data_IF_079283424800
#
_entry.id   IF_079283424800
#
_cell.length_a   1.000
_cell.length_b   1.000
_cell.length_c   1.000
_cell.angle_alpha   90.00
_cell.angle_beta   90.00
_cell.angle_gamma   90.00
#
_symmetry.space_group_name_H-M   'P 1'
#
loop_
_entity.id
_entity.type
_entity.pdbx_description
1 polymer ?
#
# COMPACT_ATOMS: atom_id res chain seq x y z
N UNK A 1 34.47 -4.18 18.45
CA UNK A 1 34.09 -2.29 18.98
C UNK A 1 32.67 -2.42 18.73
N UNK A 2 31.33 -2.55 19.53
CA UNK A 2 30.14 -2.36 19.46
C UNK A 2 29.81 -0.54 19.34
N UNK A 3 29.33 -0.40 18.48
CA UNK A 3 29.10 1.27 17.73
C UNK A 3 27.80 1.59 18.90
N UNK A 4 28.48 2.52 19.78
CA UNK A 4 27.54 3.02 20.86
C UNK A 4 26.18 3.77 19.80
N UNK A 5 25.16 4.04 20.06
CA UNK A 5 24.01 4.15 19.52
C UNK A 5 24.24 5.94 19.78
N UNK A 6 24.36 6.87 18.96
CA UNK A 6 24.18 8.17 19.05
C UNK A 6 22.78 8.44 19.42
N UNK A 7 22.67 9.47 20.40
CA UNK A 7 21.87 9.65 21.40
C UNK A 7 21.52 10.96 20.41
N UNK A 8 20.51 11.08 19.69
CA UNK A 8 19.92 12.32 19.33
C UNK A 8 19.35 13.77 20.43
N UNK A 9 19.53 14.75 20.09
CA UNK A 9 18.94 16.03 20.82
C UNK A 9 18.27 16.22 20.87
N UNK A 10 17.31 17.04 21.64
CA UNK A 10 15.86 17.59 21.58
C UNK A 10 16.12 18.44 20.18
N UNK A 11 16.81 19.07 20.02
CA UNK A 11 16.88 20.18 18.37
C UNK A 11 16.95 19.72 17.45
N UNK A 12 18.00 17.90 17.58
CA UNK A 12 17.85 17.84 16.27
C UNK A 12 16.96 16.46 15.98
N UNK A 13 15.85 16.74 16.78
CA UNK A 13 14.85 16.04 16.50
C UNK A 13 13.88 16.73 15.77
N UNK A 14 13.80 18.04 16.15
CA UNK A 14 13.03 19.11 15.54
C UNK A 14 13.07 19.57 14.49
N UNK A 15 15.18 19.72 14.14
CA UNK A 15 15.41 19.93 12.90
C UNK A 15 14.88 19.13 11.69
N UNK A 16 15.08 17.54 12.69
CA UNK A 16 15.05 16.65 11.39
C UNK A 16 13.83 16.31 10.89
N UNK A 17 12.28 17.05 11.91
CA UNK A 17 11.04 16.96 11.45
C UNK A 17 10.62 17.84 10.59
N UNK A 18 11.07 19.61 10.66
CA UNK A 18 11.01 20.73 10.12
C UNK A 18 11.31 20.42 8.35
N UNK A 19 12.44 19.50 8.38
CA UNK A 19 12.66 19.00 7.22
C UNK A 19 12.09 18.25 6.71
N UNK A 20 11.39 17.34 7.24
CA UNK A 20 10.49 16.11 6.95
C UNK A 20 11.51 14.59 6.55
N UNK A 21 12.46 14.98 7.40
CA UNK A 21 13.21 13.25 7.76
C UNK A 21 12.56 12.73 9.10
N UNK A 22 11.95 11.84 8.66
CA UNK A 22 11.50 10.90 10.12
C UNK A 22 12.46 10.79 11.02
N UNK A 23 12.34 10.54 12.25
CA UNK A 23 13.49 10.25 13.17
C UNK A 23 14.21 8.80 12.97
N UNK A 24 12.86 7.64 12.39
CA UNK A 24 13.30 6.40 12.03
C UNK A 24 14.42 6.53 11.25
N UNK A 25 14.49 7.39 9.85
CA UNK A 25 14.96 7.29 9.09
C UNK A 25 16.39 7.85 9.72
N UNK A 26 16.12 8.74 10.32
CA UNK A 26 17.80 9.41 10.87
C UNK A 26 18.78 8.51 11.74
N UNK A 27 17.99 7.43 12.54
CA UNK A 27 18.40 6.57 13.49
C UNK A 27 19.19 5.24 12.54
N UNK A 28 18.47 4.79 11.49
CA UNK A 28 18.72 4.15 9.88
C UNK A 28 19.96 4.87 9.74
N UNK A 29 20.15 5.89 9.16
CA UNK A 29 21.26 6.69 8.86
C UNK A 29 22.46 6.76 9.65
N UNK A 30 22.55 7.31 11.04
CA UNK A 30 23.16 7.03 12.13
C UNK A 30 24.39 5.59 12.65
N UNK A 31 22.76 4.63 11.93
CA UNK A 31 24.01 3.33 12.17
C UNK A 31 24.70 2.99 10.84
N UNK A 32 24.00 3.05 10.09
CA UNK A 32 25.04 3.28 8.36
C UNK A 32 26.42 4.40 8.66
N UNK A 33 26.31 5.04 9.54
CA UNK A 33 28.00 5.55 9.77
C UNK A 33 27.72 7.13 9.24
N UNK A 34 26.23 7.62 9.16
CA UNK A 34 26.09 8.78 8.43
C UNK A 34 26.43 10.23 9.20
N UNK A 35 27.06 11.25 8.78
CA UNK A 35 27.05 12.41 10.18
C UNK A 35 25.71 13.03 10.62
N UNK A 36 25.32 13.95 11.49
CA UNK A 36 24.52 14.04 11.92
C UNK A 36 23.50 14.97 11.42
N UNK A 37 24.38 16.07 10.80
CA UNK A 37 23.78 17.09 9.87
C UNK A 37 23.26 16.41 8.48
N UNK A 38 24.12 15.67 7.77
CA UNK A 38 23.15 14.69 6.93
C UNK A 38 22.59 14.20 6.95
N UNK A 39 22.18 13.48 8.17
CA UNK A 39 20.78 12.36 8.84
C UNK A 39 19.40 13.48 8.82
N UNK A 40 19.86 14.43 9.32
CA UNK A 40 18.62 15.37 9.91
C UNK A 40 18.63 16.29 8.67
N UNK A 41 19.42 16.35 7.21
CA UNK A 41 19.01 17.41 6.15
C UNK A 41 18.70 17.13 4.92
N UNK A 42 19.30 15.81 5.20
CA UNK A 42 18.58 15.26 3.57
C UNK A 42 17.19 14.27 3.81
N UNK A 43 16.48 15.00 2.12
CA UNK A 43 15.22 14.50 2.30
C UNK A 43 15.30 13.07 2.05
N UNK A 44 14.25 12.03 2.98
CA UNK A 44 14.28 10.70 2.28
C UNK A 44 13.24 10.75 1.42
N UNK A 45 13.48 9.78 0.46
CA UNK A 45 12.80 9.54 -1.05
C UNK A 45 11.36 9.12 -0.14
N UNK A 46 10.84 10.31 -0.64
CA UNK A 46 9.17 10.07 -0.25
C UNK A 46 8.83 9.07 -0.35
N UNK A 47 8.09 7.89 0.97
CA UNK A 47 6.81 7.05 0.27
C UNK A 47 6.03 7.90 -0.53
N UNK A 48 5.42 6.68 -1.55
CA UNK A 48 4.34 7.15 -2.89
C UNK A 48 3.31 7.82 -2.01
N UNK A 49 2.70 8.90 -2.05
CA UNK A 49 1.62 9.41 -1.50
C UNK A 49 0.28 8.29 -1.13
N UNK A 50 -0.35 8.27 0.10
CA UNK A 50 -1.16 7.09 0.78
C UNK A 50 -0.87 6.28 1.90
N UNK A 51 0.45 6.50 2.05
CA UNK A 51 0.49 5.90 3.50
C UNK A 51 0.83 6.88 4.71
N UNK A 52 -0.30 6.77 5.32
CA UNK A 52 -0.49 7.32 6.23
C UNK A 52 0.56 7.16 7.55
N UNK A 53 0.99 7.70 7.91
CA UNK A 53 1.82 7.99 9.11
C UNK A 53 1.19 8.37 10.74
N UNK A 54 1.09 7.70 11.60
CA UNK A 54 0.68 8.06 13.06
C UNK A 54 1.51 8.79 13.60
N UNK A 55 1.00 9.59 14.72
CA UNK A 55 2.04 10.75 15.76
C UNK A 55 2.95 10.35 16.01
N UNK A 56 3.34 9.00 16.11
CA UNK A 56 4.94 8.72 16.54
C UNK A 56 5.88 8.30 15.04
N UNK A 57 4.80 8.26 13.89
CA UNK A 57 5.70 8.21 12.87
C UNK A 57 5.94 6.55 12.32
N UNK A 58 5.57 6.20 12.80
CA UNK A 58 4.82 4.11 12.71
C UNK A 58 3.90 4.25 11.71
N UNK A 59 3.93 2.88 10.64
CA UNK A 59 3.23 2.86 9.49
C UNK A 59 1.92 3.18 9.69
N UNK A 60 1.12 3.33 9.39
CA UNK A 60 -0.41 3.52 9.60
C UNK A 60 -0.65 2.15 8.85
N UNK A 61 -1.28 1.14 9.28
CA UNK A 61 -1.55 -0.29 8.24
C UNK A 61 -2.92 0.70 7.37
N UNK A 62 -2.42 0.56 5.78
CA UNK A 62 -3.39 0.47 5.11
C UNK A 62 -5.21 0.39 5.38
N UNK A 63 -5.95 1.31 4.85
CA UNK A 63 -7.43 0.57 5.20
C UNK A 63 -7.40 0.03 4.89
N UNK A 64 -7.15 -0.48 4.08
CA UNK A 64 -7.69 -2.55 3.23
C UNK A 64 -6.39 -3.15 2.98
N UNK A 65 -6.20 -3.85 3.76
CA UNK A 65 -5.42 -5.11 3.84
C UNK A 65 -5.66 -5.95 3.08
N UNK A 66 -4.74 -5.66 1.48
CA UNK A 66 -4.59 -5.96 0.33
C UNK A 66 -4.36 -7.86 0.49
N UNK A 67 -4.98 -8.34 -0.32
CA UNK A 67 -4.60 -9.82 -0.49
C UNK A 67 -2.80 -10.14 -1.34
N UNK A 68 -3.08 -11.30 -1.76
CA UNK A 68 -1.56 -11.60 -2.60
C UNK A 68 -1.90 -11.47 -3.95
N UNK A 69 -1.35 -10.59 -4.24
CA UNK A 69 -1.51 -10.29 -5.77
C UNK A 69 -1.25 -11.39 -6.76
N UNK A 70 -1.87 -11.25 -8.15
CA UNK A 70 -2.15 -11.98 -9.30
C UNK A 70 -1.78 -11.38 -10.44
N UNK A 71 -0.83 -11.89 -11.00
CA UNK A 71 -0.62 -11.25 -12.35
C UNK A 71 -1.13 -12.43 -13.17
N UNK A 72 -1.51 -11.82 -14.34
CA UNK A 72 -2.19 -12.48 -15.27
C UNK A 72 -1.96 -11.77 -16.97
N UNK A 73 -1.72 -12.74 -18.36
CA UNK A 73 -1.65 -12.18 -19.19
C UNK A 73 -2.99 -12.11 -20.04
N UNK A 74 -3.24 -10.83 -20.49
CA UNK A 74 -4.41 -10.65 -21.24
C UNK A 74 -4.28 -11.20 -22.75
N UNK A 75 -5.24 -11.14 -23.43
CA UNK A 75 -5.47 -11.24 -25.33
C UNK A 75 -4.69 -9.63 -25.42
N UNK A 76 -3.90 -9.56 -26.34
CA UNK A 76 -3.66 -8.12 -27.22
C UNK A 76 -5.02 -7.00 -27.80
N UNK A 77 -5.94 -8.07 -27.25
CA UNK A 77 -6.73 -7.22 -28.64
C UNK A 77 -8.49 -6.76 -27.82
N UNK A 78 -7.45 -7.20 -26.20
CA UNK A 78 -8.35 -6.26 -25.36
C UNK A 78 -7.80 -4.79 -24.68
N UNK A 79 -6.64 -5.04 -25.48
CA UNK A 79 -5.55 -3.81 -24.60
C UNK A 79 -6.36 -2.43 -24.84
N UNK A 80 -6.81 -2.07 -26.09
CA UNK A 80 -7.47 -0.88 -26.52
C UNK A 80 -8.50 -0.55 -25.57
N UNK A 81 -9.69 -1.94 -25.22
CA UNK A 81 -10.88 -1.95 -24.81
C UNK A 81 -10.85 -1.53 -23.07
N UNK A 82 -9.54 -2.01 -22.41
CA UNK A 82 -9.00 -2.35 -21.07
C UNK A 82 -8.83 -0.38 -21.00
N UNK A 83 -7.93 0.06 -21.36
CA UNK A 83 -7.37 1.13 -21.47
C UNK A 83 -8.19 2.29 -21.23
N UNK A 84 -9.23 2.56 -22.70
CA UNK A 84 -10.51 3.29 -22.36
C UNK A 84 -11.27 3.16 -21.09
N UNK A 85 -11.20 1.78 -21.00
CA UNK A 85 -12.43 1.63 -19.87
C UNK A 85 -11.68 2.60 -18.63
N UNK A 86 -10.18 1.96 -18.52
CA UNK A 86 -9.60 2.67 -17.29
C UNK A 86 -9.82 4.35 -17.33
N UNK A 87 -9.50 4.95 -18.64
CA UNK A 87 -9.43 5.94 -18.66
C UNK A 87 -10.80 6.65 -18.55
N UNK A 88 -12.19 6.21 -18.97
CA UNK A 88 -13.34 6.54 -18.81
C UNK A 88 -13.50 6.19 -16.78
N UNK A 89 -13.25 5.43 -16.34
CA UNK A 89 -13.56 5.00 -15.08
C UNK A 89 -12.79 6.28 -14.28
N UNK A 90 -12.06 6.59 -14.49
CA UNK A 90 -10.81 7.70 -13.25
C UNK A 90 -10.12 6.98 -12.22
N UNK A 91 -10.03 5.34 -12.75
CA UNK A 91 -9.40 4.91 -11.54
C UNK A 91 -8.04 4.27 -11.96
N UNK A 92 -7.12 3.96 -11.23
CA UNK A 92 -6.16 3.13 -11.34
C UNK A 92 -6.46 1.68 -12.09
N UNK A 93 -5.68 1.06 -12.63
CA UNK A 93 -5.61 -0.46 -13.90
C UNK A 93 -6.05 -1.53 -12.34
N UNK A 94 -5.44 -1.32 -11.43
CA UNK A 94 -5.50 -1.94 -10.48
C UNK A 94 -7.16 -1.99 -9.96
N UNK A 95 -7.44 -0.59 -9.63
CA UNK A 95 -8.35 -1.06 -8.74
C UNK A 95 -9.82 -1.24 -9.69
N UNK A 96 -9.30 -0.42 -11.03
CA UNK A 96 -10.37 -1.02 -12.11
C UNK A 96 -11.08 -2.48 -12.38
N UNK A 97 -9.93 -3.14 -11.94
CA UNK A 97 -10.04 -4.99 -12.36
C UNK A 97 -10.00 -4.89 -10.67
N UNK A 98 -9.89 -4.78 -10.26
CA UNK A 98 -10.74 -5.20 -8.55
C UNK A 98 -11.90 -5.56 -8.70
N UNK A 99 -12.50 -4.10 -8.86
CA UNK A 99 -14.11 -3.77 -8.96
C UNK A 99 -14.84 -4.86 -9.75
N UNK A 100 -14.43 -5.01 -11.13
CA UNK A 100 -14.69 -5.99 -11.52
C UNK A 100 -15.02 -7.35 -11.20
N UNK A 101 -13.77 -7.74 -10.59
CA UNK A 101 -13.77 -9.12 -9.99
C UNK A 101 -14.76 -8.78 -8.41
N UNK A 102 -14.92 -8.08 -8.08
CA UNK A 102 -15.58 -8.10 -6.34
C UNK A 102 -17.35 -8.21 -7.23
N UNK A 103 -17.66 -7.42 -8.32
CA UNK A 103 -18.95 -7.25 -8.62
C UNK A 103 -19.11 -8.47 -9.50
N UNK A 104 -18.28 -9.33 -10.09
CA UNK A 104 -18.61 -10.43 -10.68
C UNK A 104 -18.77 -11.80 -9.69
N UNK A 105 -17.71 -11.70 -9.09
CA UNK A 105 -18.07 -12.45 -7.56
C UNK A 105 -19.30 -12.30 -6.92
N UNK A 106 -19.58 -11.31 -6.40
CA UNK A 106 -20.53 -11.44 -5.64
C UNK A 106 -21.59 -10.89 -6.59
N UNK A 107 -22.03 -11.21 -7.88
CA UNK A 107 -22.89 -11.86 -8.63
C UNK A 107 -23.11 -12.92 -8.60
N UNK A 108 -22.31 -13.90 -8.61
CA UNK A 108 -22.28 -15.33 -8.62
C UNK A 108 -22.90 -15.52 -7.00
N UNK A 109 -22.68 -15.35 -5.87
CA UNK A 109 -23.16 -15.82 -4.74
C UNK A 109 -24.46 -15.54 -4.73
N UNK A 110 -25.53 -14.81 -5.34
CA UNK A 110 -26.44 -14.17 -5.80
C UNK A 110 -27.57 -15.63 -6.15
N UNK A 111 -26.91 -16.26 -6.96
CA UNK A 111 -27.66 -17.23 -7.12
C UNK A 111 -28.33 -18.56 -6.00
N UNK A 112 -29.91 -18.03 -6.49
CA UNK A 112 -30.68 -19.21 -5.01
C UNK A 112 -29.80 -20.56 -4.96
N UNK A 113 -29.29 -21.33 -4.03
CA UNK A 113 -29.59 -22.65 -3.97
C UNK A 113 -31.06 -23.60 -4.44
N UNK A 114 -31.17 -24.26 -5.82
CA UNK A 114 -32.30 -25.19 -6.01
C UNK A 114 -32.39 -25.84 -5.14
N UNK A 115 -34.01 -25.16 -4.62
CA UNK A 115 -34.81 -25.96 -3.30
C UNK A 115 -34.97 -27.31 -4.20
N UNK A 116 -34.56 -28.29 -3.48
CA UNK A 116 -35.40 -29.92 -3.08
C UNK A 116 -35.99 -30.44 -4.51
N UNK A 117 -35.59 -31.36 -4.81
CA UNK A 117 -36.43 -32.54 -5.99
C UNK A 117 -36.69 -33.57 -4.59
N UNK A 118 -37.15 -33.45 -3.51
CA UNK A 118 -37.55 -34.45 -2.67
C UNK A 118 -38.26 -35.36 -3.29
N UNK A 119 -37.54 -36.70 -3.92
CA UNK A 119 -38.43 -38.08 -4.53
C UNK A 119 -39.11 -38.08 -3.55
N UNK A 120 -40.45 -38.12 -3.37
CA UNK A 120 -41.36 -39.30 -2.85
C UNK A 120 -41.45 -40.08 -3.77
N UNK A 121 -41.61 -41.29 -3.43
CA UNK A 121 -41.92 -42.89 -3.80
C UNK A 121 -41.34 -44.11 -3.05
N UNK A 122 -42.50 -43.86 -1.74
CA UNK A 122 -42.53 -45.41 -1.25
C UNK A 122 -43.34 -45.78 -1.75
#
# INVERSE_FOLDING_TARGET
MGKVGKILSTLEKETAIANGVPLTTVYKRLGRGWDVADAITRPSRSLPPGIERDDVGEFAPAPVVRGRGRSTRLPIELDPQLDAAIEASGKSQSDFIADILVEWLGSQQKAPAPRGSRREAG
#
